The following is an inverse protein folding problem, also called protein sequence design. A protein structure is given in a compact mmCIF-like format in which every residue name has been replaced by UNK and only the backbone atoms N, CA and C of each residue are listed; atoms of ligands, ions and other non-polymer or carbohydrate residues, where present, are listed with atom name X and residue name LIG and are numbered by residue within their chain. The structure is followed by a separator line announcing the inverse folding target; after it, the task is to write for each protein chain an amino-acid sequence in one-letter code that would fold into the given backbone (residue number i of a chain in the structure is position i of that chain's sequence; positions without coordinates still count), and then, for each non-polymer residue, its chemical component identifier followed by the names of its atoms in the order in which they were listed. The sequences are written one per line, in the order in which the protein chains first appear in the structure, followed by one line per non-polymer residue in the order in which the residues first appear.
data_IF_769022886417
#
_entry.id   IF_769022886417
#
_cell.length_a   1.000
_cell.length_b   1.000
_cell.length_c   1.000
_cell.angle_alpha   90.00
_cell.angle_beta   90.00
_cell.angle_gamma   90.00
#
_symmetry.space_group_name_H-M   'P 1'
#
loop_
_entity.id
_entity.type
_entity.pdbx_description
1 polymer ?
#
# COMPACT_ATOMS: atom_id res chain seq x y z
N UNK A 1 0.08 -18.80 1.52
CA UNK A 1 0.32 -17.38 -0.04
C UNK A 1 1.35 -16.38 1.13
N UNK A 2 1.81 -15.73 0.01
CA UNK A 2 2.71 -15.08 0.93
C UNK A 2 1.98 -13.16 0.87
N UNK A 3 1.55 -12.26 1.35
CA UNK A 3 1.25 -10.89 1.42
C UNK A 3 2.63 -10.41 1.24
N UNK A 4 2.20 -9.09 0.05
CA UNK A 4 2.92 -8.39 0.10
C UNK A 4 2.19 -6.82 0.59
N UNK A 5 3.13 -5.98 1.33
CA UNK A 5 2.79 -4.60 1.88
C UNK A 5 3.34 -3.59 0.36
N UNK A 6 2.86 -3.42 -0.77
CA UNK A 6 3.33 -2.75 -1.66
C UNK A 6 3.41 -0.76 -1.65
N UNK A 7 3.86 -0.75 -0.40
CA UNK A 7 3.67 0.57 0.36
C UNK A 7 5.13 1.29 1.11
N UNK A 8 5.54 2.30 1.02
CA UNK A 8 6.60 2.98 2.00
C UNK A 8 6.07 3.13 3.33
N UNK A 9 4.92 3.34 3.21
CA UNK A 9 3.92 4.42 4.62
C UNK A 9 4.25 3.29 6.08
N UNK A 10 4.93 3.87 6.74
CA UNK A 10 5.25 3.40 8.44
C UNK A 10 3.91 3.21 8.99
N UNK A 11 2.77 4.16 8.56
CA UNK A 11 1.46 4.14 9.13
C UNK A 11 1.12 2.66 9.01
N UNK A 12 1.15 2.56 7.58
CA UNK A 12 0.39 0.95 6.77
C UNK A 12 1.29 -0.28 7.49
N UNK A 13 2.28 -0.39 7.86
CA UNK A 13 3.50 -1.16 8.62
C UNK A 13 2.73 -1.79 9.89
N UNK A 14 2.68 -0.41 10.52
CA UNK A 14 2.00 -1.02 12.00
C UNK A 14 0.69 -1.49 12.23
N UNK A 15 0.18 -0.47 11.33
CA UNK A 15 -1.52 -1.42 11.21
C UNK A 15 -1.81 -2.96 10.42
N UNK A 16 -0.90 -3.66 9.72
CA UNK A 16 -1.17 -4.79 9.28
C UNK A 16 -0.24 -5.72 10.32
N UNK A 17 0.79 -5.40 10.80
CA UNK A 17 1.18 -5.77 12.15
C UNK A 17 0.40 -5.91 13.72
N UNK A 18 0.32 -5.02 13.69
CA UNK A 18 -1.29 -5.17 14.49
C UNK A 18 -2.59 -6.06 14.17
N UNK A 19 -2.59 -6.09 12.98
CA UNK A 19 -3.58 -7.40 12.32
C UNK A 19 -3.56 -8.62 12.33
N UNK A 20 -1.91 -8.76 12.81
CA UNK A 20 -1.62 -9.88 12.90
C UNK A 20 -1.35 -10.95 11.41
N UNK A 21 -0.66 -9.94 10.35
CA UNK A 21 -0.65 -10.33 9.16
C UNK A 21 0.88 -10.67 9.27
N UNK A 22 1.33 -11.75 8.38
CA UNK A 22 2.89 -11.99 8.13
C UNK A 22 2.91 -11.60 6.61
N UNK A 23 3.82 -10.52 5.79
CA UNK A 23 4.12 -9.86 4.77
C UNK A 23 5.12 -9.52 4.46
N UNK A 24 5.68 -9.35 3.41
CA UNK A 24 6.74 -8.07 3.05
C UNK A 24 6.81 -7.37 2.35
N UNK A 25 7.98 -6.43 2.82
CA UNK A 25 7.62 -4.56 2.40
C UNK A 25 8.38 -5.00 1.45
N UNK A 26 7.47 -4.23 0.10
CA UNK A 26 8.22 -3.89 -1.29
C UNK A 26 7.51 -2.61 -1.64
N UNK A 27 8.48 -1.47 -1.63
CA UNK A 27 8.42 -0.08 -1.74
C UNK A 27 7.86 -0.19 -3.47
N UNK A 28 6.72 0.04 -3.56
CA UNK A 28 6.17 0.24 -5.20
C UNK A 28 7.05 1.27 -5.88
N UNK A 29 7.48 0.77 -6.76
CA UNK A 29 8.27 1.30 -8.06
C UNK A 29 7.38 2.90 -9.05
N UNK A 30 6.48 2.96 -8.60
CA UNK A 30 5.43 2.74 -9.77
C UNK A 30 5.13 4.64 -9.71
N UNK A 31 5.27 5.15 -10.83
CA UNK A 31 4.79 6.15 -10.49
C UNK A 31 3.44 6.62 -10.22
N UNK A 32 3.15 8.46 -9.83
CA UNK A 32 1.84 8.44 -8.68
C UNK A 32 1.08 9.30 -10.04
N UNK A 33 0.40 8.94 -10.82
CA UNK A 33 0.25 9.53 -12.34
C UNK A 33 -1.48 9.96 -11.97
N UNK A 34 -1.45 11.59 -11.63
CA UNK A 34 -3.04 11.66 -11.01
C UNK A 34 -3.71 12.38 -12.52
N UNK A 35 -4.70 11.31 -12.90
CA UNK A 35 -5.52 12.05 -14.45
C UNK A 35 -6.96 12.66 -13.79
N UNK A 36 -6.96 14.33 -14.06
CA UNK A 36 -7.52 15.11 -13.62
C UNK A 36 -9.28 15.24 -14.20
N UNK A 37 -9.49 14.01 -15.19
CA UNK A 37 -10.53 13.35 -15.66
C UNK A 37 -11.02 12.41 -15.21
N UNK A 38 -10.68 11.87 -14.10
CA UNK A 38 -10.96 10.81 -13.30
C UNK A 38 -11.32 11.63 -12.12
N UNK A 39 -12.66 11.05 -11.53
CA UNK A 39 -13.08 11.32 -10.39
C UNK A 39 -13.08 10.52 -9.57
N UNK A 40 -12.24 11.08 -8.01
CA UNK A 40 -12.80 9.54 -6.79
C UNK A 40 -14.05 8.94 -6.79
N UNK A 41 -14.25 8.04 -7.15
CA UNK A 41 -14.92 6.80 -6.48
C UNK A 41 -15.23 7.04 -5.06
N UNK A 42 -16.50 7.38 -4.67
CA UNK A 42 -17.52 7.34 -3.55
C UNK A 42 -17.39 6.17 -3.25
#
# INVERSE_FOLDING_TARGET
MSFVLASSSPRRRELLERAGLVFEVVASPAEEIHDASMKPHV
#
